data_IF_258328206666
#
_entry.id   IF_258328206666
#
_cell.length_a   1.000
_cell.length_b   1.000
_cell.length_c   1.000
_cell.angle_alpha   90.00
_cell.angle_beta   90.00
_cell.angle_gamma   90.00
#
_symmetry.space_group_name_H-M   'P 1'
#
loop_
_entity.id
_entity.type
_entity.pdbx_description
1 polymer ?
#
# COMPACT_ATOMS: atom_id res chain seq x y z
N UNK A 1 25.77 -5.05 37.61
CA UNK A 1 27.18 -5.22 38.60
C UNK A 1 28.11 -5.28 37.15
N UNK A 2 29.36 -4.40 37.66
CA UNK A 2 29.68 -3.64 37.98
C UNK A 2 30.17 -2.14 36.95
N UNK A 3 31.09 -1.13 36.80
CA UNK A 3 30.52 -0.36 37.84
C UNK A 3 31.27 1.35 37.27
N UNK A 4 31.02 2.29 37.86
CA UNK A 4 31.45 3.57 37.99
C UNK A 4 32.73 4.27 37.07
N UNK A 5 33.22 4.70 36.45
CA UNK A 5 33.95 6.00 36.29
C UNK A 5 33.33 7.40 36.51
N UNK A 6 33.37 7.80 37.84
CA UNK A 6 33.05 9.46 37.88
C UNK A 6 33.85 10.58 36.70
N UNK A 7 32.78 11.08 35.96
CA UNK A 7 33.31 12.14 35.25
C UNK A 7 33.51 13.64 36.45
N UNK A 8 34.38 13.74 36.79
CA UNK A 8 34.45 15.34 37.93
C UNK A 8 33.59 16.27 37.51
N UNK A 9 32.51 16.91 37.45
CA UNK A 9 31.81 18.30 37.31
C UNK A 9 32.49 19.19 38.36
N UNK A 10 33.28 20.24 37.95
CA UNK A 10 34.09 20.94 38.85
C UNK A 10 32.52 22.13 38.87
N UNK A 11 32.45 22.72 40.59
CA UNK A 11 31.36 23.49 40.68
C UNK A 11 32.41 24.68 40.70
N UNK A 12 32.17 25.38 39.81
CA UNK A 12 32.20 27.08 39.42
C UNK A 12 31.35 27.93 39.54
N UNK A 13 31.04 28.49 40.67
CA UNK A 13 29.91 29.82 41.40
C UNK A 13 29.99 30.81 40.31
N UNK A 14 29.21 30.78 39.19
CA UNK A 14 29.20 31.61 38.35
C UNK A 14 28.18 32.36 38.98
N UNK A 15 28.26 33.51 40.33
CA UNK A 15 27.53 34.38 40.94
C UNK A 15 28.23 35.80 39.90
N UNK A 16 27.76 36.32 38.02
CA UNK A 16 28.13 37.15 37.78
C UNK A 16 26.80 37.76 37.74
N UNK A 17 25.66 38.10 38.67
CA UNK A 17 24.42 38.71 38.52
C UNK A 17 25.11 39.96 36.98
N UNK A 18 24.03 40.18 36.05
CA UNK A 18 23.80 41.25 35.28
C UNK A 18 23.13 41.83 36.19
N UNK A 19 23.96 43.23 36.60
CA UNK A 19 23.21 44.21 37.28
C UNK A 19 22.47 45.06 35.94
N UNK A 20 20.98 45.58 35.95
CA UNK A 20 20.20 46.58 35.24
C UNK A 20 21.09 47.47 35.02
N UNK A 21 21.22 47.90 33.70
CA UNK A 21 21.72 48.75 32.95
C UNK A 21 21.31 50.12 33.91
N UNK A 22 22.07 50.96 34.56
CA UNK A 22 21.70 52.44 34.88
C UNK A 22 20.46 52.99 33.43
N UNK A 23 19.24 53.36 33.73
CA UNK A 23 18.51 54.28 32.74
C UNK A 23 18.98 55.38 33.38
N UNK A 24 19.60 55.94 32.38
CA UNK A 24 20.09 57.43 32.09
C UNK A 24 18.40 58.14 31.18
N UNK A 25 17.89 59.01 32.83
CA UNK A 25 16.61 59.87 32.37
C UNK A 25 16.72 60.52 31.00
N UNK A 26 17.88 60.99 30.67
CA UNK A 26 18.36 61.72 29.58
C UNK A 26 19.18 61.03 28.48
N UNK A 27 18.72 61.29 27.17
CA UNK A 27 19.47 60.88 25.94
C UNK A 27 20.64 61.07 25.94
N UNK A 28 22.16 60.55 25.96
CA UNK A 28 23.27 61.32 25.86
C UNK A 28 23.81 61.97 24.57
N UNK A 29 24.79 62.86 24.68
CA UNK A 29 24.92 64.00 23.01
C UNK A 29 24.54 62.87 22.54
N UNK A 30 25.29 61.35 22.61
CA UNK A 30 26.07 60.78 21.68
C UNK A 30 24.96 59.80 21.31
N UNK A 31 23.84 59.08 22.21
CA UNK A 31 22.67 58.78 21.36
C UNK A 31 21.83 59.70 20.33
N UNK A 32 21.79 60.83 20.53
CA UNK A 32 21.12 62.04 19.72
C UNK A 32 21.76 62.05 18.71
N UNK A 33 22.75 61.98 18.69
CA UNK A 33 23.93 61.97 17.22
C UNK A 33 23.78 60.67 16.44
N UNK A 34 23.95 59.24 17.01
CA UNK A 34 23.98 58.05 16.49
C UNK A 34 22.29 57.54 15.83
N UNK A 35 21.10 58.39 16.59
CA UNK A 35 19.99 58.26 16.31
C UNK A 35 19.72 59.07 15.22
N UNK A 36 20.31 60.09 15.04
CA UNK A 36 20.35 61.72 13.71
C UNK A 36 20.87 60.81 12.64
N UNK A 37 21.83 59.96 12.95
CA UNK A 37 23.14 59.12 12.10
C UNK A 37 21.82 58.27 11.25
N UNK A 38 20.48 57.76 11.60
CA UNK A 38 19.82 56.23 11.14
C UNK A 38 20.44 55.32 11.42
N UNK A 39 21.83 55.25 12.67
CA UNK A 39 22.22 54.05 13.05
C UNK A 39 20.41 53.22 13.90
N UNK A 40 19.97 52.83 13.09
CA UNK A 40 19.52 51.70 14.30
C UNK A 40 20.51 50.63 15.06
N UNK A 41 20.24 50.60 15.88
CA UNK A 41 20.96 49.70 16.81
C UNK A 41 20.67 48.07 15.59
N UNK A 42 21.98 48.02 14.96
CA UNK A 42 22.20 46.54 14.58
C UNK A 42 22.24 45.71 15.71
N UNK A 43 21.18 44.91 16.14
CA UNK A 43 21.35 44.28 16.63
C UNK A 43 22.14 43.58 15.84
N UNK A 44 23.41 43.42 16.54
CA UNK A 44 24.27 42.54 16.23
C UNK A 44 23.52 40.88 15.84
N UNK A 45 23.28 41.19 14.49
CA UNK A 45 23.06 39.62 14.60
C UNK A 45 23.64 38.57 14.71
N UNK A 46 23.59 37.73 16.24
CA UNK A 46 24.36 36.70 16.10
C UNK A 46 24.55 35.76 15.14
N UNK A 47 25.22 35.82 14.30
CA UNK A 47 25.81 35.07 13.25
C UNK A 47 25.75 33.74 13.92
N UNK A 48 24.40 33.12 14.60
CA UNK A 48 24.00 32.12 15.40
C UNK A 48 24.22 30.49 14.23
N UNK A 49 25.25 29.86 14.82
CA UNK A 49 26.21 29.09 13.82
C UNK A 49 24.64 28.14 13.71
N UNK A 50 24.41 27.59 13.20
CA UNK A 50 22.92 26.26 12.56
C UNK A 50 23.01 25.86 13.47
N UNK A 51 23.94 25.55 14.43
CA UNK A 51 23.77 24.73 16.20
C UNK A 51 23.36 25.60 16.69
N UNK A 52 23.55 26.84 16.85
CA UNK A 52 22.78 28.17 18.08
C UNK A 52 21.24 28.50 17.59
N UNK A 53 20.96 28.59 16.20
CA UNK A 53 19.28 28.47 15.88
C UNK A 53 18.54 27.30 16.56
N UNK A 54 17.97 27.72 18.37
CA UNK A 54 17.13 26.95 18.60
C UNK A 54 16.13 27.80 17.84
N UNK A 55 15.06 26.53 17.32
CA UNK A 55 13.85 26.46 16.89
C UNK A 55 12.85 27.54 17.83
N UNK A 56 12.11 28.64 17.27
CA UNK A 56 10.56 28.58 18.19
C UNK A 56 9.83 27.56 18.53
N UNK A 57 8.90 27.67 19.24
CA UNK A 57 7.41 26.77 19.82
C UNK A 57 6.58 26.66 18.27
N UNK A 58 6.83 27.90 17.84
CA UNK A 58 5.88 28.54 16.59
C UNK A 58 6.83 27.58 15.50
N UNK A 59 7.75 28.36 15.37
CA UNK A 59 8.54 27.47 14.28
C UNK A 59 8.89 25.57 14.49
N UNK A 60 8.97 25.27 15.28
CA UNK A 60 8.66 23.79 15.31
C UNK A 60 7.17 23.14 15.45
N UNK A 61 6.36 23.84 15.66
CA UNK A 61 5.08 23.78 15.19
C UNK A 61 4.49 23.66 13.57
N UNK A 62 5.15 24.73 13.05
CA UNK A 62 4.93 24.89 11.56
C UNK A 62 6.05 23.97 10.99
N UNK A 63 7.04 23.34 11.31
CA UNK A 63 7.87 22.93 10.74
C UNK A 63 7.21 20.91 10.52
N UNK A 64 7.02 20.70 12.26
CA UNK A 64 5.49 19.30 12.10
C UNK A 64 4.32 19.64 11.36
N UNK A 65 4.05 20.46 11.45
CA UNK A 65 2.32 20.96 10.18
C UNK A 65 3.04 20.62 8.72
N UNK A 66 3.85 21.52 8.52
CA UNK A 66 4.40 20.75 6.74
C UNK A 66 4.98 19.39 6.88
N UNK A 67 5.85 19.03 7.15
CA UNK A 67 6.26 17.54 7.34
C UNK A 67 5.28 16.35 7.28
N UNK A 68 3.90 17.21 8.38
CA UNK A 68 2.17 15.84 7.95
C UNK A 68 1.64 16.38 6.19
N UNK A 69 1.67 17.84 6.32
CA UNK A 69 0.98 18.10 4.92
C UNK A 69 1.93 17.50 3.93
N UNK A 70 3.00 17.64 3.72
CA UNK A 70 3.67 16.81 2.75
C UNK A 70 3.65 15.05 2.32
N UNK A 71 3.73 14.19 3.85
CA UNK A 71 3.13 13.40 3.97
C UNK A 71 1.89 12.89 3.13
N UNK A 72 0.76 13.47 3.52
CA UNK A 72 -0.31 13.72 3.45
C UNK A 72 -0.49 13.37 1.84
N UNK A 73 0.10 14.23 1.19
CA UNK A 73 0.21 14.49 -0.18
C UNK A 73 1.23 13.32 -1.07
N UNK A 74 1.67 12.77 0.05
CA UNK A 74 2.71 11.62 -0.53
C UNK A 74 1.76 10.06 -0.61
N UNK A 75 1.18 9.69 0.60
CA UNK A 75 0.04 9.33 0.36
C UNK A 75 -1.41 8.95 -0.31
N UNK A 76 -1.65 10.34 -0.84
CA UNK A 76 -2.44 10.96 -1.82
C UNK A 76 -2.26 10.70 -3.09
N UNK A 77 -1.03 10.68 -3.20
CA UNK A 77 -0.45 10.60 -4.83
C UNK A 77 -0.40 9.03 -4.62
N UNK A 78 0.33 7.98 -3.90
CA UNK A 78 0.13 6.86 -3.86
C UNK A 78 -1.16 6.09 -4.17
N UNK A 79 -1.85 6.70 -3.48
CA UNK A 79 -3.83 6.24 -3.68
C UNK A 79 -4.51 6.47 -4.86
N UNK A 80 -3.62 7.84 -5.02
CA UNK A 80 -4.36 8.09 -6.56
C UNK A 80 -5.02 7.72 -7.58
N UNK A 81 -3.60 6.59 -8.26
CA UNK A 81 -4.57 5.86 -9.16
C UNK A 81 -5.34 4.58 -9.12
N UNK A 82 -5.62 4.53 -7.65
CA UNK A 82 -6.85 3.17 -7.49
C UNK A 82 -8.73 4.30 -7.44
N UNK A 83 -7.93 6.04 -7.57
CA UNK A 83 -9.57 6.96 -7.17
C UNK A 83 -9.60 7.22 -7.80
N UNK A 84 -10.74 7.89 -8.34
CA UNK A 84 -11.68 8.46 -9.18
C UNK A 84 -12.69 7.20 -9.82
N UNK A 85 -13.30 8.04 -11.10
CA UNK A 85 -14.18 7.23 -12.19
C UNK A 85 -13.29 6.12 -13.09
N UNK A 86 -12.55 6.64 -13.62
CA UNK A 86 -11.61 5.83 -14.25
C UNK A 86 -10.14 5.41 -13.53
N UNK A 87 -9.74 5.36 -11.96
CA UNK A 87 -9.82 4.59 -10.84
C UNK A 87 -8.89 3.29 -11.68
N UNK A 88 -7.81 2.87 -11.34
CA UNK A 88 -7.68 1.47 -11.60
C UNK A 88 -7.76 0.30 -10.75
N UNK A 89 -8.21 -0.85 -11.16
CA UNK A 89 -9.21 -1.91 -10.34
C UNK A 89 -7.68 -2.00 -9.46
N UNK A 90 -7.99 -2.83 -8.37
CA UNK A 90 -7.22 -3.54 -7.35
C UNK A 90 -6.96 -4.79 -7.84
N UNK A 91 -5.60 -5.19 -8.55
CA UNK A 91 -6.07 -6.55 -8.63
C UNK A 91 -5.14 -7.69 -7.59
N UNK A 92 -6.66 -8.84 -7.20
CA UNK A 92 -6.88 -9.68 -5.93
C UNK A 92 -6.36 -10.77 -6.87
N UNK A 93 -5.65 -11.82 -6.26
CA UNK A 93 -4.95 -12.65 -6.37
C UNK A 93 -5.26 -13.96 -5.14
N UNK A 94 -6.93 -15.05 -6.17
CA UNK A 94 -6.80 -15.66 -5.34
C UNK A 94 -6.44 -17.28 -4.67
N UNK A 95 -5.83 -17.56 -3.89
CA UNK A 95 -4.70 -18.59 -4.36
C UNK A 95 -5.30 -19.84 -3.34
N UNK A 96 -5.75 -21.22 -3.83
CA UNK A 96 -6.34 -22.05 -2.62
C UNK A 96 -4.82 -22.98 -2.70
N UNK A 97 -4.26 -23.09 -1.13
CA UNK A 97 -3.35 -23.78 -0.86
C UNK A 97 -3.80 -25.54 0.14
N UNK A 98 -4.62 -25.62 0.10
CA UNK A 98 -5.50 -27.05 0.10
C UNK A 98 -6.23 -27.33 -1.00
N UNK A 99 -6.07 -28.95 -1.15
CA UNK A 99 -6.75 -29.52 -2.26
C UNK A 99 -8.57 -29.36 -2.47
N UNK A 100 -9.22 -28.81 -1.33
CA UNK A 100 -10.20 -28.69 -1.10
C UNK A 100 -10.45 -27.22 -1.04
N UNK A 101 -9.92 -26.73 -1.14
CA UNK A 101 -10.41 -25.28 -1.02
C UNK A 101 -10.41 -24.50 -2.39
N UNK A 102 -11.43 -23.37 -2.53
CA UNK A 102 -11.94 -23.11 -4.00
C UNK A 102 -11.74 -21.62 -4.21
N UNK A 103 -10.89 -21.14 -4.61
CA UNK A 103 -11.12 -19.45 -5.35
C UNK A 103 -12.08 -19.18 -5.77
N UNK A 104 -12.95 -19.95 -6.35
CA UNK A 104 -14.48 -19.16 -6.96
C UNK A 104 -15.47 -19.47 -5.57
N UNK A 105 -15.10 -20.29 -4.42
CA UNK A 105 -16.18 -20.18 -3.42
C UNK A 105 -15.56 -19.12 -2.70
N UNK A 106 -14.61 -18.70 -2.44
CA UNK A 106 -13.99 -17.94 -1.17
C UNK A 106 -14.11 -16.37 -1.79
N UNK A 107 -14.25 -16.04 -3.40
CA UNK A 107 -14.43 -14.86 -4.03
C UNK A 107 -16.32 -14.50 -3.65
N UNK A 108 -16.96 -15.80 -3.62
CA UNK A 108 -18.66 -15.55 -3.74
C UNK A 108 -18.95 -15.25 -2.26
N UNK A 109 -18.35 -15.70 -0.87
CA UNK A 109 -18.44 -15.51 0.31
C UNK A 109 -17.79 -14.14 0.27
N UNK A 110 -16.93 -13.50 -0.23
CA UNK A 110 -16.38 -11.61 0.10
C UNK A 110 -17.63 -11.28 -0.79
N UNK A 111 -17.71 -11.47 -1.59
CA UNK A 111 -18.77 -10.66 -2.41
C UNK A 111 -20.29 -10.61 -1.64
N UNK A 112 -20.40 -11.68 -1.42
CA UNK A 112 -22.00 -12.01 -0.91
C UNK A 112 -22.11 -10.79 0.90
N UNK A 113 -20.62 -11.00 1.38
CA UNK A 113 -20.67 -10.33 2.48
C UNK A 113 -20.96 -8.82 2.67
N UNK A 114 -20.91 -7.78 1.49
CA UNK A 114 -21.13 -6.66 1.12
C UNK A 114 -22.63 -6.83 0.06
N UNK A 115 -22.88 -7.91 -0.19
CA UNK A 115 -24.52 -8.02 -0.87
C UNK A 115 -24.29 -7.81 -2.69
N UNK A 116 -22.66 -8.03 -2.72
CA UNK A 116 -22.37 -8.08 -4.74
C UNK A 116 -22.74 -9.52 -5.42
N UNK A 117 -23.16 -9.26 -5.88
CA UNK A 117 -24.42 -9.87 -6.83
C UNK A 117 -23.03 -10.30 -8.21
N UNK A 118 -22.07 -10.77 -8.55
CA UNK A 118 -21.10 -10.94 -9.39
C UNK A 118 -20.99 -12.37 -9.83
N UNK A 119 -21.52 -12.79 -11.04
CA UNK A 119 -20.62 -14.23 -11.32
C UNK A 119 -19.53 -14.15 -11.49
N UNK A 120 -18.70 -15.11 -10.71
CA UNK A 120 -17.42 -15.95 -10.87
C UNK A 120 -16.74 -16.27 -12.38
N UNK A 121 -16.29 -15.62 -13.19
CA UNK A 121 -15.93 -15.99 -14.19
C UNK A 121 -14.57 -16.87 -14.12
N UNK A 122 -14.38 -18.05 -14.79
CA UNK A 122 -12.60 -18.64 -15.16
C UNK A 122 -11.42 -17.22 -15.67
N UNK A 123 -10.64 -16.71 -15.19
CA UNK A 123 -9.90 -15.93 -15.31
C UNK A 123 -10.34 -14.41 -14.99
N UNK A 124 -9.52 -13.58 -15.28
CA UNK A 124 -9.59 -12.17 -14.46
C UNK A 124 -10.44 -11.21 -14.72
N UNK A 125 -11.84 -11.29 -13.63
CA UNK A 125 -12.98 -10.51 -13.73
C UNK A 125 -13.01 -9.11 -12.86
N UNK A 126 -12.99 -7.74 -13.50
CA UNK A 126 -13.79 -7.17 -12.38
C UNK A 126 -15.00 -7.00 -11.43
N UNK A 127 -14.98 -6.78 -10.68
CA UNK A 127 -16.47 -6.54 -9.62
C UNK A 127 -16.10 -4.90 -8.99
N UNK A 128 -16.95 -3.91 -8.66
CA UNK A 128 -16.98 -2.74 -8.76
C UNK A 128 -17.61 -3.03 -7.27
N UNK A 129 -16.87 -2.26 -6.41
CA UNK A 129 -17.50 -2.24 -4.80
C UNK A 129 -18.13 -0.96 -4.38
N UNK A 130 -19.13 -0.60 -4.70
CA UNK A 130 -19.43 1.00 -4.59
C UNK A 130 -19.76 1.08 -3.13
N UNK A 131 -20.28 0.83 -2.65
CA UNK A 131 -19.95 0.80 -0.70
C UNK A 131 -18.44 1.24 -0.42
N UNK A 132 -17.19 1.07 -0.96
CA UNK A 132 -16.00 1.84 -0.70
C UNK A 132 -15.66 2.56 -2.08
N UNK A 133 -16.43 2.77 -2.73
CA UNK A 133 -15.89 3.58 -4.34
C UNK A 133 -14.92 2.83 -5.26
N UNK A 134 -14.50 1.95 -4.70
CA UNK A 134 -13.11 0.82 -5.46
C UNK A 134 -13.62 0.00 -6.77
N UNK A 135 -12.64 -0.54 -7.62
CA UNK A 135 -13.08 -1.36 -8.76
C UNK A 135 -11.76 -2.63 -7.83
N UNK A 136 -12.04 -3.99 -7.73
CA UNK A 136 -11.47 -4.63 -7.60
C UNK A 136 -11.84 -5.51 -8.95
N UNK A 137 -10.37 -6.23 -9.20
CA UNK A 137 -10.21 -7.59 -10.37
C UNK A 137 -9.95 -8.52 -9.54
N UNK A 138 -10.68 -9.81 -9.54
CA UNK A 138 -10.32 -10.86 -8.77
C UNK A 138 -9.68 -12.01 -10.01
N UNK A 139 -8.81 -12.47 -9.69
CA UNK A 139 -7.75 -13.36 -10.51
C UNK A 139 -8.16 -14.50 -9.19
N UNK A 140 -9.64 -15.99 -9.34
CA UNK A 140 -9.32 -16.82 -9.10
C UNK A 140 -8.04 -18.14 -10.13
N UNK A 141 -7.45 -18.67 -8.89
CA UNK A 141 -6.67 -19.35 -9.28
C UNK A 141 -6.71 -20.69 -8.85
N UNK A 142 -6.49 -21.64 -9.51
CA UNK A 142 -6.31 -23.14 -9.22
C UNK A 142 -4.96 -23.59 -8.89
N UNK A 143 -4.69 -24.64 -8.47
CA UNK A 143 -3.39 -25.36 -7.89
C UNK A 143 -2.20 -25.19 -8.67
N UNK A 144 -2.13 -24.64 -9.54
CA UNK A 144 -0.86 -24.69 -10.57
C UNK A 144 0.57 -23.60 -10.10
N UNK A 145 1.63 -24.24 -10.01
CA UNK A 145 2.35 -23.20 -9.84
C UNK A 145 2.78 -21.66 -10.25
N UNK A 146 2.61 -22.29 -11.40
CA UNK A 146 3.25 -21.29 -12.58
C UNK A 146 1.97 -20.30 -12.69
N UNK A 147 0.84 -20.35 -12.86
CA UNK A 147 -0.51 -19.31 -13.02
C UNK A 147 -0.12 -18.53 -11.55
N UNK A 148 0.20 -19.31 -10.23
CA UNK A 148 0.44 -18.50 -9.14
C UNK A 148 0.88 -17.55 -9.10
N UNK A 149 2.49 -18.05 -9.43
CA UNK A 149 3.49 -16.97 -9.30
C UNK A 149 3.29 -15.68 -10.25
N UNK A 150 2.79 -16.19 -11.64
CA UNK A 150 2.23 -14.98 -12.56
C UNK A 150 1.28 -14.04 -12.32
N UNK A 151 0.35 -14.85 -11.28
CA UNK A 151 -1.04 -14.19 -11.03
C UNK A 151 -0.31 -13.12 -9.92
N UNK A 152 0.34 -13.79 -8.88
CA UNK A 152 0.93 -13.03 -7.73
C UNK A 152 1.88 -11.72 -8.35
N UNK A 153 2.62 -11.73 -9.28
CA UNK A 153 3.57 -10.82 -9.09
C UNK A 153 2.98 -9.97 -10.10
N UNK A 154 1.46 -9.58 -10.66
CA UNK A 154 0.87 -9.02 -10.97
C UNK A 154 -0.21 -8.60 -9.81
N UNK A 155 -0.30 -8.88 -8.93
CA UNK A 155 -1.28 -8.31 -8.27
C UNK A 155 -1.19 -7.31 -6.88
N UNK A 156 -1.81 -6.36 -6.50
CA UNK A 156 -1.81 -5.37 -5.59
C UNK A 156 -1.68 -6.66 -4.28
N UNK A 157 -3.31 -7.42 -4.46
CA UNK A 157 -3.16 -8.03 -3.10
C UNK A 157 -2.96 -10.01 -3.64
N UNK A 158 -2.80 -10.34 -2.37
CA UNK A 158 -2.48 -11.59 -2.38
C UNK A 158 -3.49 -12.40 -1.42
N UNK A 159 -4.34 -13.08 -1.98
CA UNK A 159 -5.19 -13.69 -0.91
C UNK A 159 -5.30 -15.55 -0.66
N UNK A 160 -4.61 -15.72 0.06
CA UNK A 160 -4.06 -17.07 0.40
C UNK A 160 -5.50 -17.60 1.28
N UNK A 161 -6.08 -18.54 0.38
CA UNK A 161 -7.38 -19.94 0.83
C UNK A 161 -6.74 -21.06 1.92
N UNK A 162 -7.00 -21.32 2.78
CA UNK A 162 -6.30 -22.47 3.54
C UNK A 162 -7.94 -22.92 3.85
N UNK A 163 -7.45 -24.57 4.35
CA UNK A 163 -8.78 -25.65 4.77
C UNK A 163 -8.77 -25.10 6.24
N UNK A 164 -9.84 -25.62 7.10
CA UNK A 164 -9.92 -25.89 8.60
C UNK A 164 -9.50 -27.71 8.02
N UNK A 165 -10.02 -28.06 7.22
CA UNK A 165 -10.72 -29.97 7.48
C UNK A 165 -8.71 -30.37 6.92
N UNK A 166 -8.55 -29.59 6.03
CA UNK A 166 -7.52 -30.52 5.29
C UNK A 166 -6.07 -29.79 5.16
N UNK A 167 -5.39 -30.32 5.70
CA UNK A 167 -3.86 -29.89 5.67
C UNK A 167 -2.97 -29.25 4.48
N UNK A 168 -2.16 -28.35 4.66
CA UNK A 168 -1.49 -27.51 3.31
C UNK A 168 -0.43 -28.79 2.97
N UNK A 169 -0.52 -29.63 1.57
CA UNK A 169 0.09 -30.63 1.59
C UNK A 169 1.55 -29.42 0.74
N UNK A 170 2.21 -30.72 0.16
CA UNK A 170 3.67 -30.34 -0.48
C UNK A 170 3.63 -29.29 -1.94
N UNK A 171 2.75 -29.41 -2.50
CA UNK A 171 2.26 -28.21 -3.38
C UNK A 171 1.63 -27.29 -3.04
N UNK A 172 1.08 -27.12 -2.12
CA UNK A 172 0.15 -25.50 -1.36
C UNK A 172 1.95 -25.36 -1.19
N UNK A 173 2.57 -25.92 0.30
CA UNK A 173 4.03 -25.25 0.39
C UNK A 173 4.93 -24.72 -0.65
N UNK A 174 5.21 -25.71 -1.40
CA UNK A 174 5.89 -25.00 -2.87
C UNK A 174 5.28 -24.03 -3.45
N UNK A 175 3.90 -23.70 -3.52
CA UNK A 175 3.37 -22.28 -4.52
C UNK A 175 3.58 -21.08 -3.03
N UNK A 176 3.34 -21.68 -2.07
CA UNK A 176 3.45 -20.60 -0.66
C UNK A 176 5.10 -20.19 -0.58
N UNK A 177 5.87 -20.85 -0.67
CA UNK A 177 7.53 -20.38 -0.85
C UNK A 177 8.01 -19.64 -2.10
N UNK A 178 7.15 -20.25 -3.01
CA UNK A 178 7.47 -19.60 -4.52
C UNK A 178 7.34 -17.99 -4.38
N UNK A 179 6.10 -18.11 -4.01
CA UNK A 179 5.20 -16.80 -3.93
C UNK A 179 5.90 -15.41 -3.46
N UNK A 180 6.41 -16.26 -2.29
CA UNK A 180 6.86 -15.48 -1.16
C UNK A 180 8.68 -14.99 -1.52
N UNK A 181 9.07 -16.11 -2.05
CA UNK A 181 10.40 -15.94 -2.91
C UNK A 181 10.50 -14.79 -3.72
N UNK A 182 9.78 -15.06 -4.75
CA UNK A 182 9.64 -13.80 -6.41
C UNK A 182 9.27 -12.62 -4.98
N UNK A 183 8.70 -11.73 -3.97
CA UNK A 183 8.14 -11.21 -3.50
C UNK A 183 6.74 -10.92 -4.30
N UNK A 184 5.93 -10.57 -2.91
CA UNK A 184 4.60 -10.27 -2.89
C UNK A 184 4.03 -8.98 -2.28
N UNK A 185 3.08 -8.37 -3.25
CA UNK A 185 2.55 -7.50 -2.57
C UNK A 185 2.01 -7.97 -1.17
N UNK A 186 0.95 -7.34 -0.57
CA UNK A 186 0.37 -7.08 0.24
C UNK A 186 -0.63 -8.61 0.76
N UNK A 187 -0.33 -9.19 1.59
CA UNK A 187 -1.08 -10.64 2.04
C UNK A 187 -2.40 -10.67 2.85
N UNK A 188 -2.96 -11.36 2.24
CA UNK A 188 -4.28 -11.47 3.34
C UNK A 188 -4.54 -12.95 3.72
N UNK A 189 -4.91 -13.84 4.53
CA UNK A 189 -4.99 -15.41 4.15
C UNK A 189 -6.19 -15.59 5.18
N UNK A 190 -7.39 -16.43 4.30
CA UNK A 190 -8.81 -16.71 4.64
C UNK A 190 -8.80 -18.21 4.97
N UNK A 191 -9.40 -18.35 5.97
CA UNK A 191 -9.88 -20.05 5.92
C UNK A 191 -11.41 -20.78 6.13
N UNK A 192 -11.54 -21.48 5.01
CA UNK A 192 -12.68 -21.88 4.44
C UNK A 192 -13.11 -23.38 5.54
N UNK A 193 -14.48 -23.03 5.47
CA UNK A 193 -14.74 -24.80 6.62
C UNK A 193 -14.72 -24.67 8.06
N UNK A 194 -14.34 -23.50 8.86
CA UNK A 194 -14.08 -23.35 9.95
C UNK A 194 -15.52 -23.90 10.54
N UNK A 195 -17.07 -23.18 10.30
CA UNK A 195 -18.05 -24.02 10.49
C UNK A 195 -18.54 -25.35 10.27
N UNK A 196 -17.67 -26.50 9.72
CA UNK A 196 -17.76 -27.62 9.53
C UNK A 196 -16.56 -28.48 10.55
N UNK A 197 -15.89 -27.51 11.32
CA UNK A 197 -15.26 -28.43 12.62
C UNK A 197 -15.85 -28.13 14.07
N UNK A 198 -16.07 -29.87 14.14
CA UNK A 198 -17.17 -30.15 15.39
C UNK A 198 -15.92 -30.87 16.05
N UNK A 199 -16.31 -30.93 17.51
CA UNK A 199 -17.08 -29.99 18.43
C UNK A 199 -16.60 -28.36 18.16
N UNK A 200 -17.61 -27.35 18.06
CA UNK A 200 -17.44 -25.95 17.91
C UNK A 200 -16.08 -25.34 18.98
N UNK A 201 -16.09 -25.59 19.83
CA UNK A 201 -15.12 -25.26 20.73
C UNK A 201 -13.69 -25.50 19.86
N UNK A 202 -13.23 -26.51 19.35
CA UNK A 202 -11.82 -26.56 18.60
C UNK A 202 -11.52 -25.64 17.53
N UNK A 203 -12.42 -24.83 16.98
CA UNK A 203 -12.78 -24.20 16.04
C UNK A 203 -11.29 -23.52 16.58
N UNK A 204 -11.58 -22.06 17.61
CA UNK A 204 -10.13 -21.68 18.21
C UNK A 204 -8.96 -21.94 18.14
N UNK A 205 -8.80 -23.51 18.29
CA UNK A 205 -7.64 -24.16 18.19
C UNK A 205 -7.10 -24.34 16.76
N UNK A 206 -7.90 -24.44 15.89
CA UNK A 206 -7.79 -24.99 14.62
C UNK A 206 -7.26 -23.03 13.98
N UNK A 207 -7.58 -22.50 14.02
CA UNK A 207 -7.78 -21.19 14.00
C UNK A 207 -5.81 -20.88 14.20
N UNK A 208 -5.72 -20.85 15.43
CA UNK A 208 -4.22 -20.81 16.18
C UNK A 208 -3.35 -21.40 15.76
N UNK A 209 -3.92 -22.86 15.37
CA UNK A 209 -3.04 -23.73 14.42
C UNK A 209 -2.74 -23.38 12.77
N UNK A 210 -3.38 -22.83 12.77
CA UNK A 210 -3.48 -22.39 10.73
C UNK A 210 -2.66 -20.61 11.27
N UNK A 211 -2.71 -19.86 12.28
CA UNK A 211 -2.11 -18.50 12.04
C UNK A 211 -0.51 -19.18 12.07
N UNK A 212 -0.39 -19.92 13.57
CA UNK A 212 0.92 -20.82 13.50
C UNK A 212 1.76 -21.06 12.45
N UNK A 213 1.09 -21.60 11.67
CA UNK A 213 1.42 -22.52 10.37
C UNK A 213 1.88 -21.04 9.06
N UNK A 214 1.05 -20.09 8.92
CA UNK A 214 1.49 -19.25 8.23
C UNK A 214 2.20 -18.32 8.99
N UNK A 215 2.48 -17.95 10.25
CA UNK A 215 3.19 -17.27 10.72
C UNK A 215 4.84 -17.73 10.57
N UNK A 216 4.85 -18.88 10.53
CA UNK A 216 6.05 -19.50 10.14
C UNK A 216 6.65 -18.67 8.82
N UNK A 217 5.83 -18.62 7.93
CA UNK A 217 6.50 -18.55 6.06
C UNK A 217 6.45 -16.53 6.31
N UNK A 218 4.96 -16.45 6.88
CA UNK A 218 5.26 -14.99 6.69
C UNK A 218 4.91 -13.94 8.20
N UNK A 219 5.96 -13.57 8.91
CA UNK A 219 5.20 -13.28 10.19
C UNK A 219 4.51 -11.67 10.38
N UNK A 220 4.25 -10.95 9.15
CA UNK A 220 3.43 -10.12 9.10
C UNK A 220 2.23 -10.15 9.27
N UNK A 221 1.46 -11.85 8.90
CA UNK A 221 0.14 -12.10 9.19
C UNK A 221 -0.46 -12.32 10.65
N UNK A 222 -0.86 -11.23 11.05
CA UNK A 222 -1.15 -11.04 12.28
C UNK A 222 -2.72 -11.76 12.72
N UNK A 223 -3.38 -11.53 11.44
CA UNK A 223 -4.94 -11.87 11.83
C UNK A 223 -5.79 -12.41 10.45
N UNK A 224 -6.16 -14.04 10.58
CA UNK A 224 -6.99 -15.05 9.42
C UNK A 224 -8.35 -14.47 9.72
N UNK A 225 -8.81 -14.20 7.87
CA UNK A 225 -10.32 -13.89 8.28
C UNK A 225 -11.11 -15.08 8.23
N UNK A 226 -12.27 -15.73 8.76
CA UNK A 226 -12.74 -16.50 8.50
C UNK A 226 -14.14 -16.35 7.56
N UNK A 227 -14.00 -17.58 6.21
CA UNK A 227 -15.01 -17.54 5.42
C UNK A 227 -16.45 -17.24 5.50
N UNK A 228 -16.58 -18.18 6.58
CA UNK A 228 -17.69 -18.25 7.07
C UNK A 228 -18.59 -17.22 8.21
N UNK A 229 -17.90 -16.44 8.31
CA UNK A 229 -18.10 -15.18 8.96
C UNK A 229 -18.50 -14.10 8.38
N UNK A 230 -19.64 -13.60 8.08
CA UNK A 230 -20.08 -12.43 6.84
C UNK A 230 -19.13 -11.41 7.78
N UNK A 231 -19.00 -11.24 9.07
CA UNK A 231 -18.41 -10.29 9.51
C UNK A 231 -17.03 -10.15 8.96
N UNK A 232 -16.50 -11.27 8.70
CA UNK A 232 -14.62 -11.05 9.13
C UNK A 232 -14.82 -10.63 7.11
N UNK A 233 -15.17 -11.55 6.50
CA UNK A 233 -15.27 -11.15 5.26
C UNK A 233 -15.55 -9.24 4.47
N UNK A 234 -16.75 -9.03 5.72
CA UNK A 234 -17.22 -7.64 5.16
C UNK A 234 -15.95 -6.74 5.68
N UNK A 235 -15.60 -7.28 6.83
CA UNK A 235 -14.05 -6.07 6.97
C UNK A 235 -12.65 -6.83 6.56
N UNK A 236 -12.41 -8.37 5.75
CA UNK A 236 -11.08 -8.41 4.51
C UNK A 236 -11.67 -7.30 3.64
N UNK A 237 -13.27 -7.58 2.76
CA UNK A 237 -13.36 -6.31 1.98
C UNK A 237 -13.02 -4.92 2.07
N UNK A 238 -13.09 -4.23 3.15
CA UNK A 238 -12.75 -3.20 3.48
C UNK A 238 -11.21 -3.29 3.48
N UNK A 239 -10.97 -3.82 4.09
CA UNK A 239 -9.46 -3.62 3.73
C UNK A 239 -8.77 -3.86 2.33
N UNK A 240 -9.45 -4.74 1.64
CA UNK A 240 -8.84 -5.05 0.00
C UNK A 240 -9.14 -3.42 -0.74
N UNK A 241 -10.18 -2.62 -0.49
CA UNK A 241 -10.63 -1.64 -0.59
C UNK A 241 -10.09 -0.58 -0.14
N UNK A 242 -9.63 -0.06 1.24
CA UNK A 242 -8.76 0.81 1.86
C UNK A 242 -7.67 0.78 2.23
N UNK A 243 -6.69 -0.19 2.10
CA UNK A 243 -5.24 -0.51 2.57
C UNK A 243 -4.42 -0.30 1.16
N UNK A 244 -3.44 0.65 1.37
CA UNK A 244 -2.34 0.82 0.46
C UNK A 244 -1.85 -0.46 -0.05
N UNK A 245 -1.77 -0.91 -0.87
CA UNK A 245 -0.92 -2.32 -1.10
C UNK A 245 0.82 -1.91 -1.04
N UNK A 246 1.26 -3.12 -0.51
CA UNK A 246 3.04 -2.75 -0.56
C UNK A 246 3.57 -3.01 -1.94
N UNK A 247 4.19 -1.80 -2.11
CA UNK A 247 5.39 -1.82 -3.71
C UNK A 247 5.99 -3.64 -3.27
N UNK A 248 6.20 -4.00 -4.84
CA UNK A 248 6.97 -4.29 -5.26
C UNK A 248 8.61 -4.26 -5.64
N UNK A 249 9.74 -3.74 -5.18
CA UNK A 249 11.07 -3.06 -5.77
C UNK A 249 11.07 -3.30 -7.43
N UNK A 250 11.16 -4.55 -7.52
CA UNK A 250 11.55 -4.53 -9.24
C UNK A 250 10.34 -4.18 -9.97
N UNK A 251 9.31 -4.32 -9.53
CA UNK A 251 7.80 -4.34 -10.27
C UNK A 251 7.37 -2.57 -10.33
N UNK A 252 7.43 -1.87 -9.35
CA UNK A 252 7.27 -0.51 -9.33
C UNK A 252 7.90 0.32 -9.76
N UNK A 253 9.27 -0.81 -10.00
CA UNK A 253 10.82 0.80 -10.65
C UNK A 253 10.35 0.66 -12.21
N UNK A 254 9.31 0.03 -12.53
CA UNK A 254 9.29 -0.45 -14.17
C UNK A 254 7.75 -0.11 -14.68
N UNK A 255 7.81 -0.29 -15.23
CA UNK A 255 5.52 -0.11 -16.28
C UNK A 255 5.84 -1.99 -16.37
N UNK A 256 4.13 -1.89 -15.81
CA UNK A 256 3.99 -2.86 -15.83
C UNK A 256 1.87 -2.90 -16.37
N UNK A 257 2.00 -3.85 -16.92
CA UNK A 257 0.12 -3.96 -17.20
C UNK A 257 -0.10 -5.36 -16.45
N UNK A 258 -1.39 -5.43 -16.34
CA UNK A 258 -2.38 -6.66 -16.39
C UNK A 258 -3.11 -6.92 -17.62
N UNK A 259 -2.89 -7.76 -19.01
CA UNK A 259 -3.65 -7.53 -19.66
C UNK A 259 -4.75 -8.31 -19.90
N UNK A 260 -6.01 -7.06 -20.47
CA UNK A 260 -7.45 -7.36 -19.81
C UNK A 260 -8.05 -7.90 -21.45
N UNK A 261 -7.20 -7.86 -22.11
CA UNK A 261 -7.90 -8.10 -23.85
C UNK A 261 -6.92 -7.95 -24.60
N UNK A 262 -6.62 -9.15 -25.57
CA UNK A 262 -5.94 -9.55 -26.59
C UNK A 262 -6.41 -9.81 -27.88
N UNK A 263 -5.83 -8.61 -28.93
CA UNK A 263 -6.45 -8.68 -30.37
C UNK A 263 -5.60 -9.10 -30.86
N UNK A 264 -5.48 -10.13 -31.57
CA UNK A 264 -3.97 -10.99 -32.38
C UNK A 264 -4.08 -10.47 -33.60
N UNK A 265 -3.31 -9.80 -34.14
CA UNK A 265 -3.16 -9.91 -35.77
C UNK A 265 -3.59 -10.65 -36.52
N UNK A 266 -4.28 -10.34 -37.38
CA UNK A 266 -4.56 -10.82 -38.92
C UNK A 266 -3.53 -10.33 -39.81
N UNK A 267 -2.74 -11.31 -40.63
CA UNK A 267 -2.24 -10.61 -41.37
C UNK A 267 -1.26 -9.24 -41.11
N UNK A 268 -0.63 -8.31 -42.14
CA UNK A 268 0.03 -7.40 -41.81
C UNK A 268 -0.41 -6.57 -40.68
N UNK A 269 -1.37 -6.84 -39.91
CA UNK A 269 -1.82 -6.04 -38.56
C UNK A 269 -1.16 -6.42 -37.53
N UNK A 270 -0.99 -5.39 -36.11
CA UNK A 270 -0.20 -5.49 -35.14
C UNK A 270 -1.27 -6.14 -34.32
N UNK A 271 -0.61 -6.78 -32.85
CA UNK A 271 -1.12 -7.48 -32.12
C UNK A 271 -1.36 -6.61 -31.01
N UNK A 272 -2.72 -5.83 -30.46
CA UNK A 272 -3.04 -4.94 -29.71
C UNK A 272 -3.20 -5.52 -28.21
N UNK A 273 -2.25 -5.46 -27.00
CA UNK A 273 -2.97 -5.55 -25.44
C UNK A 273 -3.46 -4.36 -25.24
N UNK A 274 -4.46 -5.12 -24.40
CA UNK A 274 -5.27 -3.43 -23.59
C UNK A 274 -5.26 -4.54 -22.03
N UNK A 275 -5.22 -3.25 -21.40
CA UNK A 275 -5.12 -3.00 -20.26
C UNK A 275 -4.43 -1.99 -19.44
N UNK A 276 -4.48 -1.52 -17.76
CA UNK A 276 -3.99 -0.36 -17.50
C UNK A 276 -2.76 -0.37 -16.93
N UNK A 277 -2.04 0.65 -17.19
CA UNK A 277 -0.87 0.64 -16.76
C UNK A 277 -0.31 0.97 -15.62
N UNK A 278 0.65 0.47 -14.59
CA UNK A 278 0.92 0.67 -13.65
C UNK A 278 2.16 0.95 -13.39
N UNK A 279 3.03 1.27 -12.14
CA UNK A 279 3.82 1.75 -11.85
C UNK A 279 4.63 3.02 -12.24
N UNK A 280 5.73 2.86 -13.29
CA UNK A 280 6.49 4.02 -13.94
C UNK A 280 5.05 3.94 -15.58
N UNK A 281 5.36 5.09 -16.34
CA UNK A 281 4.83 5.59 -17.15
C UNK A 281 5.45 4.74 -18.46
N UNK A 282 4.14 4.09 -19.28
CA UNK A 282 4.91 3.16 -20.77
C UNK A 282 5.65 4.43 -21.43
N UNK A 283 6.50 3.71 -21.96
CA UNK A 283 7.39 4.87 -23.14
C UNK A 283 7.23 3.48 -24.43
N UNK A 284 7.16 4.15 -25.53
CA UNK A 284 6.78 3.90 -26.74
C UNK A 284 8.72 3.08 -27.11
N UNK A 285 9.69 3.80 -27.19
CA UNK A 285 10.94 3.50 -27.40
C UNK A 285 11.41 2.30 -26.32
N UNK A 286 10.56 1.64 -25.73
CA UNK A 286 11.30 0.61 -24.57
C UNK A 286 10.50 -0.54 -25.06
N UNK A 287 11.59 -1.94 -24.56
CA UNK A 287 11.08 -3.20 -25.29
C UNK A 287 10.15 -3.36 -23.98
N UNK A 288 8.97 -4.25 -24.62
CA UNK A 288 8.12 -5.44 -23.46
C UNK A 288 8.27 -6.46 -23.60
N UNK A 289 8.51 -6.97 -22.43
CA UNK A 289 8.20 -8.62 -22.43
C UNK A 289 6.95 -8.87 -21.90
N UNK A 290 6.58 -9.52 -22.53
CA UNK A 290 4.89 -10.08 -22.74
C UNK A 290 4.98 -11.84 -21.91
N UNK A 291 4.87 -11.77 -20.60
CA UNK A 291 4.97 -13.35 -19.64
C UNK A 291 6.08 -14.11 -20.81
N UNK A 292 5.64 -14.90 -20.83
CA UNK A 292 6.97 -16.31 -21.81
C UNK A 292 6.67 -16.01 -23.24
N UNK A 293 5.85 -15.53 -23.39
CA UNK A 293 5.96 -15.07 -25.04
C UNK A 293 7.30 -14.34 -25.77
N UNK A 294 8.15 -13.42 -24.86
CA UNK A 294 9.40 -12.87 -25.14
C UNK A 294 9.42 -11.66 -25.12
N UNK A 295 10.08 -11.34 -25.46
CA UNK A 295 10.18 -9.46 -25.87
C UNK A 295 10.22 -8.91 -27.02
N UNK A 296 9.01 -7.61 -26.96
CA UNK A 296 8.68 -6.75 -28.74
C UNK A 296 8.87 -5.38 -28.37
N UNK A 297 8.90 -5.11 -29.39
CA UNK A 297 9.30 -3.54 -29.29
C UNK A 297 7.45 -2.94 -29.34
N UNK A 298 7.18 -1.73 -29.02
CA UNK A 298 6.47 -1.02 -28.99
C UNK A 298 6.08 0.00 -30.57
N UNK A 299 5.31 -0.27 -31.65
CA UNK A 299 4.82 0.62 -32.58
C UNK A 299 4.27 1.74 -32.57
N UNK A 300 2.77 1.17 -30.92
CA UNK A 300 2.04 2.75 -30.86
C UNK A 300 1.18 2.52 -29.53
N UNK A 301 1.04 3.57 -29.02
CA UNK A 301 0.37 3.20 -27.47
C UNK A 301 -1.05 4.06 -27.79
N UNK A 302 -1.83 4.13 -27.68
CA UNK A 302 -3.13 4.74 -28.06
C UNK A 302 -4.08 4.08 -26.09
N UNK A 303 -4.77 5.48 -26.05
CA UNK A 303 -5.80 5.26 -24.92
C UNK A 303 -6.94 4.26 -25.36
N UNK A 304 -7.19 3.75 -24.27
CA UNK A 304 -8.45 2.51 -24.33
C UNK A 304 -9.29 2.98 -23.05
N UNK A 305 -10.44 4.17 -23.01
CA UNK A 305 -10.86 4.48 -22.56
C UNK A 305 -12.42 3.42 -22.38
N UNK A 306 -12.49 2.86 -20.79
CA UNK A 306 -13.48 2.19 -20.91
C UNK A 306 -14.97 2.51 -21.50
N UNK A 307 -15.81 1.66 -21.82
CA UNK A 307 -17.20 1.94 -22.29
C UNK A 307 -18.11 2.66 -21.18
N UNK A 308 -18.21 3.71 -20.95
CA UNK A 308 -19.17 4.61 -20.09
C UNK A 308 -20.36 3.97 -20.26
N UNK A 309 -20.87 3.13 -19.56
CA UNK A 309 -22.64 3.36 -19.59
C UNK A 309 -23.54 4.53 -19.66
N UNK A 310 -23.79 5.10 -20.76
CA UNK A 310 -24.48 6.41 -20.59
C UNK A 310 -26.00 5.82 -20.25
N UNK A 311 -26.18 6.51 -18.88
CA UNK A 311 -27.69 6.31 -18.79
C UNK A 311 -28.54 6.62 -19.73
N UNK A 312 -29.26 5.89 -20.26
CA UNK A 312 -30.32 6.38 -21.17
C UNK A 312 -31.18 7.15 -20.32
N UNK A 313 -31.13 8.22 -20.07
CA UNK A 313 -32.50 9.34 -19.60
C UNK A 313 -33.64 8.41 -20.45
N UNK A 314 -34.54 8.26 -19.18
CA UNK A 314 -35.96 7.99 -19.24
C UNK A 314 -36.11 9.11 -19.94
N UNK A 315 -36.82 9.76 -21.45
CA UNK A 315 -37.60 10.47 -21.80
C UNK A 315 -38.96 10.10 -21.32
N UNK A 316 -39.96 10.46 -20.09
CA UNK A 316 -41.13 11.08 -20.25
C UNK A 316 -41.62 12.00 -20.02
#
# INVERSE_FOLDING_TARGET
>A
MPGALSAGHSHRPTTKTSHKPFKSRKATKGQIRDAAKGRTQEERGQRKTPHQQVMSKLDRRNQAKQRQLEKAREHQRETSVFSGKDGAPRNVAVIPLCADSNAAAAIQSLNGSIDIEAEVQDGCFRVPVDRFKQKLQYIPLKRDLTACLDAARAADFVVLVLSAEVEVDDLGELILRSIESQGMSTLFTVIQGLNKIEPAKQRLSVVSSLKSYITHFHPEQDKLYSLDSRQECSNLMRSLCSTTPKGIRWRDERSWMLVEDVKFASGSDLTTLTGVVRGKGLKADRLVQVGDWGTFQIEKITAAPLATRKKKGKIQ
#
